data_IF_119584754668
#
_entry.id   IF_119584754668
#
_cell.length_a   1.000
_cell.length_b   1.000
_cell.length_c   1.000
_cell.angle_alpha   90.00
_cell.angle_beta   90.00
_cell.angle_gamma   90.00
#
_symmetry.space_group_name_H-M   'P 1'
#
loop_
_entity.id
_entity.type
_entity.pdbx_description
1 polymer ?
#
# COMPACT_ATOMS: atom_id res chain seq x y z
N UNK A 1 19.69 12.98 1.02
CA UNK A 1 19.53 11.58 0.32
C UNK A 1 20.21 10.20 0.84
N UNK A 2 19.25 9.34 1.49
CA UNK A 2 19.86 7.79 1.90
C UNK A 2 20.43 7.04 1.04
N UNK A 3 22.02 6.78 1.46
CA UNK A 3 22.22 5.80 0.41
C UNK A 3 22.33 4.94 0.98
N UNK A 4 21.11 3.55 0.99
CA UNK A 4 20.86 2.63 1.01
C UNK A 4 22.53 1.59 0.60
N UNK A 5 23.49 1.22 1.10
CA UNK A 5 24.33 -0.01 0.58
C UNK A 5 23.72 -1.74 0.26
N UNK A 6 22.60 -1.45 -0.63
CA UNK A 6 22.40 -3.15 -0.99
C UNK A 6 23.42 -3.98 -1.01
N UNK A 7 23.61 -4.97 -0.60
CA UNK A 7 24.37 -6.35 -0.54
C UNK A 7 23.65 -7.17 -2.21
N UNK A 8 24.23 -7.68 -3.02
CA UNK A 8 23.73 -8.40 -3.73
C UNK A 8 23.21 -9.88 -3.39
N UNK A 9 21.82 -9.94 -3.51
CA UNK A 9 20.72 -11.13 -2.79
C UNK A 9 21.44 -12.30 -3.36
N UNK A 10 21.19 -13.23 -2.41
CA UNK A 10 21.92 -14.83 -2.84
C UNK A 10 20.53 -15.18 -3.15
N UNK A 11 20.32 -16.32 -4.28
CA UNK A 11 18.55 -17.10 -4.35
C UNK A 11 18.80 -18.23 -3.88
N UNK A 12 17.94 -18.76 -3.04
CA UNK A 12 17.85 -20.46 -3.30
C UNK A 12 16.61 -20.82 -3.92
N UNK A 13 16.67 -21.55 -4.84
CA UNK A 13 15.75 -22.36 -5.95
C UNK A 13 15.46 -23.82 -5.20
N UNK A 14 13.95 -24.39 -4.79
CA UNK A 14 13.59 -25.52 -4.52
C UNK A 14 13.48 -26.51 -6.10
N UNK A 15 13.06 -27.55 -5.91
CA UNK A 15 13.30 -28.30 -6.72
C UNK A 15 11.96 -28.43 -7.80
N UNK A 16 11.05 -27.13 -7.22
CA UNK A 16 9.63 -27.16 -8.23
C UNK A 16 10.14 -25.54 -8.84
N UNK A 17 11.17 -25.17 -8.60
CA UNK A 17 11.69 -23.85 -9.26
C UNK A 17 11.12 -22.77 -8.60
N UNK A 18 10.74 -22.83 -7.19
CA UNK A 18 10.08 -21.73 -6.73
C UNK A 18 12.02 -20.64 -5.92
N UNK A 19 11.93 -19.59 -5.84
CA UNK A 19 13.07 -19.01 -5.33
C UNK A 19 12.87 -18.32 -3.90
N UNK A 20 13.43 -17.98 -3.00
CA UNK A 20 13.52 -17.28 -2.04
C UNK A 20 14.75 -16.38 -1.91
N UNK A 21 15.07 -15.23 -2.10
CA UNK A 21 15.61 -14.53 -1.56
C UNK A 21 16.44 -14.37 -0.68
N UNK A 22 17.76 -14.86 0.05
CA UNK A 22 18.40 -14.37 1.23
C UNK A 22 19.04 -12.97 1.48
N UNK A 23 18.54 -12.45 1.87
CA UNK A 23 19.59 -10.93 2.27
C UNK A 23 19.70 -10.79 3.74
N UNK A 24 20.65 -9.58 4.19
CA UNK A 24 21.21 -9.43 5.71
C UNK A 24 19.52 -9.27 6.43
N UNK A 25 19.69 -9.05 7.62
CA UNK A 25 17.93 -8.85 8.17
C UNK A 25 18.43 -7.43 8.48
N UNK A 26 19.33 -6.83 8.57
CA UNK A 26 19.34 -5.43 8.75
C UNK A 26 19.24 -4.86 7.39
N UNK A 27 19.75 -5.06 6.54
CA UNK A 27 19.12 -4.67 4.93
C UNK A 27 17.44 -5.05 4.54
N UNK A 28 17.19 -6.16 5.33
CA UNK A 28 15.46 -6.03 4.80
C UNK A 28 14.96 -5.21 5.96
N UNK A 29 15.59 -5.00 6.97
CA UNK A 29 14.65 -3.63 7.73
C UNK A 29 14.42 -2.39 7.11
N UNK A 30 15.77 -1.51 6.39
CA UNK A 30 15.72 -0.79 5.87
C UNK A 30 14.99 -0.71 4.25
N UNK A 31 15.04 -1.88 4.19
CA UNK A 31 14.04 -2.14 2.41
C UNK A 31 12.39 -1.91 3.21
N UNK A 32 12.36 -2.61 4.02
CA UNK A 32 11.14 -2.36 4.52
C UNK A 32 10.59 -0.70 5.42
N UNK A 33 11.40 0.06 6.18
CA UNK A 33 11.35 1.06 6.26
C UNK A 33 11.27 1.84 5.35
N UNK A 34 11.65 1.59 4.12
CA UNK A 34 12.01 2.53 2.54
C UNK A 34 9.96 2.63 2.01
N UNK A 35 10.33 1.11 1.76
CA UNK A 35 8.50 0.93 1.50
C UNK A 35 7.54 1.77 2.59
N UNK A 36 7.30 1.81 3.57
CA UNK A 36 6.91 2.53 4.26
C UNK A 36 7.09 4.29 3.86
N UNK A 37 8.07 4.59 4.03
CA UNK A 37 7.97 5.81 3.51
C UNK A 37 7.48 5.87 2.15
N UNK A 38 7.36 5.59 1.16
CA UNK A 38 6.89 5.56 0.33
C UNK A 38 5.31 5.25 0.39
N UNK A 39 4.69 4.43 0.88
CA UNK A 39 3.32 4.69 1.08
C UNK A 39 2.92 5.92 1.83
N UNK A 40 3.95 6.21 2.89
CA UNK A 40 3.11 7.50 3.23
C UNK A 40 3.02 8.81 2.25
N UNK A 41 3.99 8.49 1.30
CA UNK A 41 4.18 9.56 0.52
C UNK A 41 3.44 9.76 -0.76
N UNK A 42 2.98 8.37 -0.84
CA UNK A 42 1.98 7.97 -1.74
C UNK A 42 0.67 8.48 -1.00
N UNK A 43 0.17 8.40 0.17
CA UNK A 43 -0.75 8.62 0.75
C UNK A 43 -1.32 10.47 0.91
N UNK A 44 -0.12 10.93 0.96
CA UNK A 44 -0.01 12.13 1.63
C UNK A 44 -0.31 12.89 -0.46
N UNK A 45 -0.03 12.51 -1.44
CA UNK A 45 -0.01 12.75 -2.67
C UNK A 45 -1.13 12.74 -2.81
N UNK A 46 -2.10 11.24 -2.76
CA UNK A 46 -3.53 10.80 -3.12
C UNK A 46 -4.28 12.03 -2.07
N UNK A 47 -3.98 12.25 -0.80
CA UNK A 47 -4.71 13.55 0.10
C UNK A 47 -4.38 14.84 -0.59
N UNK A 48 -3.58 15.47 -1.25
CA UNK A 48 -3.40 16.45 -2.11
C UNK A 48 -3.84 16.10 -2.71
N UNK A 49 -4.22 15.02 -3.83
CA UNK A 49 -5.03 15.27 -5.06
C UNK A 49 -6.23 15.37 -4.51
N UNK A 50 -6.92 14.72 -3.83
CA UNK A 50 -8.35 14.67 -3.52
C UNK A 50 -8.50 16.91 -2.76
N UNK A 51 -7.78 16.96 -2.59
CA UNK A 51 -7.89 18.64 -1.82
C UNK A 51 -8.11 19.19 -2.84
N UNK A 52 -9.80 19.68 -3.59
CA UNK A 52 -10.03 20.58 -5.01
C UNK A 52 -11.02 19.73 -5.55
N UNK A 53 -11.11 18.03 -5.60
CA UNK A 53 -11.74 18.06 -6.08
C UNK A 53 -13.47 18.11 -5.37
N UNK A 54 -14.37 17.76 -6.10
CA UNK A 54 -15.46 18.24 -5.48
C UNK A 54 -16.36 17.38 -5.00
N UNK A 55 -16.32 17.43 -3.71
CA UNK A 55 -16.83 15.84 -3.26
C UNK A 55 -18.33 15.81 -3.05
N UNK A 56 -19.19 15.19 -2.26
CA UNK A 56 -20.27 14.95 -2.33
C UNK A 56 -20.88 15.17 -0.70
N UNK A 57 -21.44 15.97 0.13
CA UNK A 57 -21.93 16.14 1.04
C UNK A 57 -21.97 14.43 1.90
N UNK A 58 -21.90 14.68 2.88
CA UNK A 58 -22.00 13.12 3.75
C UNK A 58 -22.80 12.67 3.89
N UNK A 59 -23.94 13.46 4.10
CA UNK A 59 -25.58 12.96 4.17
C UNK A 59 -26.01 12.16 2.69
N UNK A 60 -25.61 12.69 1.51
CA UNK A 60 -25.90 12.06 0.43
C UNK A 60 -25.46 10.67 0.13
N UNK A 61 -23.88 10.96 0.80
CA UNK A 61 -23.00 9.40 0.37
C UNK A 61 -23.97 8.59 1.25
N UNK A 62 -24.49 8.91 2.25
CA UNK A 62 -25.13 7.85 4.04
C UNK A 62 -26.63 7.31 2.54
N UNK A 63 -26.96 8.32 2.11
CA UNK A 63 -28.74 8.09 1.46
C UNK A 63 -28.11 7.06 0.52
N UNK A 64 -27.03 6.93 -0.52
CA UNK A 64 -26.76 6.32 -1.13
C UNK A 64 -26.84 5.17 -0.69
N UNK A 65 -25.40 4.94 0.12
CA UNK A 65 -25.20 3.34 1.07
C UNK A 65 -26.33 2.53 1.09
N UNK A 66 -27.09 3.27 1.77
CA UNK A 66 -27.90 2.77 2.43
C UNK A 66 -29.14 2.26 1.78
N UNK A 67 -29.58 3.30 0.21
CA UNK A 67 -30.52 2.17 -0.82
C UNK A 67 -29.36 1.55 -0.80
N UNK A 68 -28.32 1.58 -1.89
CA UNK A 68 -27.67 0.29 -2.28
C UNK A 68 -27.69 -1.05 -0.80
N UNK A 69 -27.48 -1.18 0.24
CA UNK A 69 -27.65 -2.06 0.98
C UNK A 69 -29.57 -2.32 1.04
N UNK A 70 -29.95 -1.59 1.09
CA UNK A 70 -32.02 -2.40 0.68
C UNK A 70 -32.03 -2.92 -0.36
N UNK A 71 -31.63 -2.53 -1.41
CA UNK A 71 -31.77 -2.95 -3.11
C UNK A 71 -30.76 -4.35 -2.86
N UNK A 72 -29.66 -4.92 -1.98
CA UNK A 72 -28.91 -5.95 -2.07
C UNK A 72 -29.28 -6.50 -0.77
N UNK A 73 -30.06 -6.54 -0.17
CA UNK A 73 -30.32 -7.29 1.12
C UNK A 73 -29.74 -7.08 1.98
N UNK A 74 -28.80 -6.53 2.11
CA UNK A 74 -27.67 -6.35 2.89
C UNK A 74 -27.66 -5.43 4.51
N UNK A 75 -28.20 -6.09 5.14
CA UNK A 75 -28.54 -5.78 6.74
C UNK A 75 -27.58 -4.94 7.84
#
# INVERSE_FOLDING_TARGET
MYTINLQTPQFLTDSNGNSLALIPADEYRELLALVEMYEELEDIRSVREAKGEETEPIDVFFERVEKYRKENGIS
#
